data_IF_609612362715
#
_entry.id   IF_609612362715
#
_cell.length_a   1.000
_cell.length_b   1.000
_cell.length_c   1.000
_cell.angle_alpha   90.00
_cell.angle_beta   90.00
_cell.angle_gamma   90.00
#
_symmetry.space_group_name_H-M   'P 1'
#
loop_
_entity.id
_entity.type
_entity.pdbx_description
1 polymer ?
#
# COMPACT_ATOMS: atom_id res chain seq x y z
N UNK A 1 18.31 -9.99 -14.71
CA UNK A 1 17.04 -10.95 -14.62
C UNK A 1 15.71 -9.97 -14.65
N UNK A 2 14.80 -9.86 -15.94
CA UNK A 2 13.72 -9.06 -15.95
C UNK A 2 12.83 -9.03 -15.04
N UNK A 3 13.12 -9.78 -13.29
CA UNK A 3 11.97 -10.37 -12.56
C UNK A 3 11.62 -8.54 -11.79
N UNK A 4 10.13 -8.82 -11.43
CA UNK A 4 9.46 -7.68 -11.11
C UNK A 4 8.46 -8.30 -9.72
N UNK A 5 8.92 -7.39 -8.72
CA UNK A 5 8.22 -8.37 -7.66
C UNK A 5 7.24 -7.31 -6.82
N UNK A 6 6.00 -8.34 -6.28
CA UNK A 6 5.07 -7.58 -5.64
C UNK A 6 5.18 -7.86 -4.32
N UNK A 7 5.31 -6.63 -2.80
CA UNK A 7 5.52 -6.85 -1.62
C UNK A 7 4.18 -7.15 -1.27
N UNK A 8 3.33 -7.75 -1.16
CA UNK A 8 1.91 -7.99 -0.41
C UNK A 8 2.05 -7.23 1.08
N UNK A 9 0.73 -6.66 1.46
CA UNK A 9 0.20 -6.64 2.97
C UNK A 9 1.81 -6.50 3.42
N UNK A 10 2.72 -5.57 3.03
CA UNK A 10 3.95 -5.38 3.47
C UNK A 10 4.39 -3.95 4.06
N UNK A 11 3.13 -3.33 4.26
CA UNK A 11 3.08 -2.10 4.60
C UNK A 11 4.21 -1.15 3.72
N UNK A 12 4.22 0.48 3.51
CA UNK A 12 4.94 0.97 3.15
C UNK A 12 5.78 2.46 4.17
N UNK A 13 5.56 2.26 5.60
CA UNK A 13 5.52 3.00 6.26
C UNK A 13 7.56 3.23 6.48
N UNK A 14 7.82 1.84 6.31
CA UNK A 14 9.29 1.01 6.98
C UNK A 14 10.20 1.43 5.27
N UNK A 15 9.65 1.89 4.10
CA UNK A 15 10.56 1.69 2.80
C UNK A 15 12.03 2.63 3.12
N UNK A 16 11.44 4.00 3.81
CA UNK A 16 12.38 5.38 3.96
C UNK A 16 13.59 4.81 4.12
N UNK A 17 13.64 4.00 5.39
CA UNK A 17 14.91 3.76 6.03
C UNK A 17 15.34 2.38 5.44
N UNK A 18 14.61 1.52 4.96
CA UNK A 18 15.25 0.29 4.59
C UNK A 18 15.88 0.81 3.50
N UNK A 19 15.44 1.33 2.20
CA UNK A 19 16.33 1.98 1.25
C UNK A 19 17.69 2.92 1.68
N UNK A 20 17.60 3.94 2.72
CA UNK A 20 18.87 4.34 3.30
C UNK A 20 19.91 3.27 3.61
N UNK A 21 19.39 2.36 4.57
CA UNK A 21 19.84 0.90 5.40
C UNK A 21 20.92 -0.15 4.33
N UNK A 22 19.82 0.25 2.79
CA UNK A 22 20.07 -0.72 2.12
C UNK A 22 21.21 -0.35 1.11
N UNK A 23 21.69 0.81 1.29
CA UNK A 23 22.82 1.48 0.30
C UNK A 23 23.85 1.34 1.21
N UNK A 24 23.66 1.92 2.70
CA UNK A 24 24.87 2.11 3.99
C UNK A 24 25.21 0.77 3.92
N UNK A 25 24.44 0.13 3.64
CA UNK A 25 25.12 -1.93 3.67
C UNK A 25 26.02 -1.97 2.71
N UNK A 26 25.53 -1.80 1.70
CA UNK A 26 26.30 -2.39 0.56
C UNK A 26 27.88 -1.68 0.19
N UNK A 27 27.69 0.32 0.56
CA UNK A 27 29.07 1.01 0.67
C UNK A 27 29.75 0.27 1.64
N UNK A 28 29.11 0.20 2.88
CA UNK A 28 30.28 -0.88 3.86
C UNK A 28 30.63 -1.89 3.36
N UNK A 29 29.94 -2.97 2.71
CA UNK A 29 30.44 -4.56 2.46
C UNK A 29 30.20 -4.79 1.47
N UNK A 30 30.25 -3.89 0.01
CA UNK A 30 30.88 -4.55 -1.44
C UNK A 30 32.01 -4.72 -1.68
N UNK A 31 32.82 -4.72 -0.55
CA UNK A 31 34.52 -4.53 -1.08
C UNK A 31 34.69 -6.53 -0.47
N UNK A 32 33.64 -7.02 0.10
CA UNK A 32 33.79 -8.74 0.43
C UNK A 32 32.91 -9.18 0.34
N UNK A 33 31.42 -8.53 0.39
CA UNK A 33 30.50 -9.52 -0.78
C UNK A 33 30.35 -10.01 -2.02
N UNK A 34 31.12 -9.24 -2.69
CA UNK A 34 31.55 -9.08 -3.81
C UNK A 34 30.34 -8.46 -4.54
N UNK A 35 28.91 -8.37 -4.09
CA UNK A 35 27.76 -7.94 -4.35
C UNK A 35 28.09 -6.69 -5.79
N UNK A 36 27.63 -7.03 -7.01
CA UNK A 36 27.64 -6.07 -7.81
C UNK A 36 26.09 -5.28 -8.33
N UNK A 37 25.88 -4.34 -8.62
CA UNK A 37 24.67 -3.63 -8.90
C UNK A 37 25.04 -2.59 -10.55
N UNK A 38 26.61 -2.67 -10.49
CA UNK A 38 26.91 -1.75 -11.61
C UNK A 38 26.76 -0.47 -11.18
N UNK A 39 26.47 0.67 -12.40
CA UNK A 39 26.16 2.21 -11.89
C UNK A 39 25.38 2.21 -10.98
N UNK A 40 24.29 1.12 -10.26
CA UNK A 40 23.87 1.98 -9.45
C UNK A 40 23.38 1.53 -8.34
N UNK A 41 22.48 2.11 -7.16
CA UNK A 41 22.70 1.99 -6.04
C UNK A 41 21.48 0.54 -5.56
N UNK A 42 21.92 -0.09 -4.57
CA UNK A 42 20.73 -1.05 -4.41
C UNK A 42 19.21 -0.49 -4.21
N UNK A 43 18.96 0.46 -3.60
CA UNK A 43 17.90 1.30 -3.58
C UNK A 43 17.62 1.78 -4.76
N UNK A 44 18.30 1.91 -5.62
CA UNK A 44 17.22 1.94 -7.32
C UNK A 44 16.91 0.88 -8.02
N UNK A 45 17.59 0.09 -7.85
CA UNK A 45 17.59 -1.38 -8.16
C UNK A 45 16.13 -1.90 -7.83
N UNK A 46 15.96 -1.61 -6.23
CA UNK A 46 15.19 -1.88 -5.28
C UNK A 46 13.81 -1.26 -6.08
N UNK A 47 13.58 0.04 -6.08
CA UNK A 47 12.83 0.89 -6.66
C UNK A 47 12.23 0.83 -8.23
N UNK A 48 13.15 0.38 -9.24
CA UNK A 48 12.92 0.05 -10.66
C UNK A 48 12.00 -1.42 -10.48
N UNK A 49 12.45 -2.17 -9.75
CA UNK A 49 11.72 -3.65 -9.83
C UNK A 49 10.42 -4.15 -8.67
N UNK A 50 10.39 -3.49 -7.68
CA UNK A 50 9.52 -3.47 -6.71
C UNK A 50 8.38 -2.82 -6.75
N UNK A 51 6.79 -3.06 -6.62
CA UNK A 51 5.63 -2.86 -6.32
C UNK A 51 5.59 -2.47 -4.59
N UNK A 52 4.75 -1.88 -3.75
CA UNK A 52 4.74 -1.56 -2.86
C UNK A 52 3.38 -1.93 -2.64
N UNK A 53 2.69 -2.58 -1.74
CA UNK A 53 1.53 -2.70 -1.81
C UNK A 53 0.74 -2.73 0.01
N UNK A 54 0.38 -1.67 0.03
CA UNK A 54 -0.59 -2.00 1.84
C UNK A 54 -2.20 -1.77 1.50
N UNK A 55 -2.53 -2.58 3.04
CA UNK A 55 -4.04 -2.45 3.34
C UNK A 55 -4.62 -1.07 3.79
N UNK A 56 -3.55 -0.64 5.18
CA UNK A 56 -3.75 0.30 5.88
C UNK A 56 -2.26 0.88 6.95
N UNK A 57 -1.93 2.18 6.14
CA UNK A 57 -0.72 3.16 6.61
C UNK A 57 -0.85 4.14 6.55
N UNK A 58 -1.07 4.40 7.69
CA UNK A 58 -1.10 6.26 7.89
C UNK A 58 0.09 6.62 7.92
N UNK A 59 1.42 6.19 8.31
CA UNK A 59 2.49 6.86 8.35
C UNK A 59 3.47 6.62 7.15
N UNK A 60 3.03 5.46 6.38
CA UNK A 60 3.73 5.43 5.08
C UNK A 60 2.64 5.96 3.82
N UNK A 61 1.51 6.49 3.78
CA UNK A 61 0.50 7.15 3.52
C UNK A 61 1.19 8.79 3.20
N UNK A 62 1.30 9.46 4.64
CA UNK A 62 2.38 10.95 4.73
C UNK A 62 3.45 10.94 4.22
N UNK A 63 4.23 9.90 3.89
CA UNK A 63 5.42 9.76 3.11
C UNK A 63 5.25 9.12 2.10
N UNK A 64 4.56 9.14 1.22
CA UNK A 64 4.32 8.14 -0.15
C UNK A 64 4.86 8.73 -0.76
N UNK A 65 4.85 10.52 -1.54
CA UNK A 65 6.22 10.55 -2.40
C UNK A 65 7.19 10.38 -2.38
N UNK A 66 7.72 10.73 -0.63
CA UNK A 66 8.85 10.21 -0.69
C UNK A 66 9.76 9.01 -0.88
N UNK A 67 8.70 7.59 -1.12
CA UNK A 67 8.86 6.26 -1.14
C UNK A 67 8.54 6.45 -2.74
N UNK A 68 7.41 7.31 -3.48
CA UNK A 68 7.57 7.14 -5.08
C UNK A 68 5.89 6.53 -4.93
N UNK A 69 5.03 7.65 -5.05
CA UNK A 69 3.52 7.43 -5.68
C UNK A 69 3.38 6.43 -6.93
N UNK A 70 4.00 6.42 -7.30
CA UNK A 70 4.34 5.41 -9.22
C UNK A 70 4.37 3.45 -8.63
N UNK A 71 4.99 3.53 -7.46
CA UNK A 71 5.00 2.45 -7.03
C UNK A 71 4.62 1.33 -6.19
N UNK A 72 3.45 2.60 -5.68
CA UNK A 72 2.35 2.65 -4.30
C UNK A 72 1.43 1.78 -5.20
N UNK A 73 0.83 0.48 -4.27
CA UNK A 73 -0.58 -0.30 -4.54
C UNK A 73 -1.24 -0.27 -3.24
N UNK A 74 -2.08 0.17 -3.61
CA UNK A 74 -3.90 -0.32 -2.70
C UNK A 74 -4.16 -1.48 -2.40
N UNK A 75 -4.28 -2.49 -1.94
CA UNK A 75 -4.70 -3.60 -1.30
C UNK A 75 -5.71 -4.02 -0.58
N UNK A 76 -6.94 -4.54 -0.90
CA UNK A 76 -7.72 -4.66 0.63
C UNK A 76 -8.18 -5.50 1.10
N UNK A 77 -6.96 -7.02 0.68
CA UNK A 77 -7.13 -8.13 1.44
C UNK A 77 -8.08 -8.79 1.50
N UNK A 78 -9.42 -8.82 1.09
CA UNK A 78 -10.76 -9.35 1.58
C UNK A 78 -10.31 -10.73 1.17
N UNK A 79 -10.84 -11.61 1.58
CA UNK A 79 -11.69 -11.76 2.77
C UNK A 79 -10.96 -11.72 4.49
N UNK A 80 -9.50 -12.03 3.87
CA UNK A 80 -8.78 -11.81 5.04
C UNK A 80 -9.58 -10.82 7.03
N UNK A 81 -8.80 -11.13 7.95
CA UNK A 81 -9.08 -10.59 9.05
C UNK A 81 -8.52 -9.26 9.50
N UNK A 82 -7.56 -8.71 8.41
CA UNK A 82 -6.94 -7.45 8.53
C UNK A 82 -7.64 -6.33 7.66
N UNK A 83 -8.55 -7.08 6.40
CA UNK A 83 -9.33 -6.26 5.79
C UNK A 83 -10.14 -5.28 6.11
N UNK A 84 -10.01 -4.12 5.91
CA UNK A 84 -10.89 -2.74 6.10
C UNK A 84 -12.22 -3.25 5.37
N UNK A 85 -12.84 -3.98 4.40
CA UNK A 85 -14.28 -4.02 3.92
C UNK A 85 -14.88 -4.32 4.60
N UNK A 86 -16.02 -3.64 4.88
CA UNK A 86 -16.72 -2.63 3.53
C UNK A 86 -16.02 -1.51 3.72
N UNK A 87 -15.16 -0.40 4.47
CA UNK A 87 -14.97 0.60 4.77
C UNK A 87 -14.08 1.07 4.01
N UNK A 88 -13.51 0.35 3.35
CA UNK A 88 -11.54 0.30 2.73
C UNK A 88 -11.73 1.70 2.19
N UNK A 89 -12.70 2.46 1.01
CA UNK A 89 -12.85 3.89 0.72
C UNK A 89 -12.45 5.10 1.97
N UNK A 90 -13.36 4.77 2.89
CA UNK A 90 -13.53 5.86 3.56
C UNK A 90 -12.02 5.70 4.53
N UNK A 91 -12.13 4.66 4.77
CA UNK A 91 -10.62 4.64 6.21
C UNK A 91 -9.56 5.18 4.88
N UNK A 92 -9.14 5.26 3.71
CA UNK A 92 -8.37 5.71 2.99
C UNK A 92 -8.35 6.88 2.59
N UNK A 93 -9.54 6.87 2.45
CA UNK A 93 -9.88 9.15 2.37
C UNK A 93 -9.39 9.60 3.66
N UNK A 94 -9.28 8.85 4.58
CA UNK A 94 -9.32 9.57 5.98
C UNK A 94 -8.02 9.51 5.97
N UNK A 95 -7.51 8.28 6.27
CA UNK A 95 -6.06 8.40 6.21
C UNK A 95 -4.84 9.52 5.33
N UNK A 96 -5.62 9.77 4.13
CA UNK A 96 -4.80 10.34 3.28
C UNK A 96 -5.38 12.43 3.33
N UNK A 97 -5.99 12.32 4.64
CA UNK A 97 -6.93 13.65 4.58
C UNK A 97 -6.47 15.22 5.34
N UNK A 98 -5.16 14.51 5.91
CA UNK A 98 -4.01 15.11 6.21
C UNK A 98 -2.45 15.18 5.21
N UNK A 99 -2.76 15.00 4.30
CA UNK A 99 -1.76 15.07 2.98
C UNK A 99 -2.17 16.02 2.60
N UNK A 100 -0.97 15.92 1.37
CA UNK A 100 -1.43 17.20 0.33
C UNK A 100 -1.24 16.28 -1.12
N UNK A 101 -1.84 15.06 -0.78
CA UNK A 101 -1.58 13.86 -2.04
C UNK A 101 -2.88 14.65 -3.06
N UNK A 102 -2.46 14.88 -4.35
CA UNK A 102 -3.17 15.29 -5.77
C UNK A 102 -4.10 14.11 -5.79
N UNK A 103 -5.35 14.05 -6.44
CA UNK A 103 -6.26 13.24 -6.93
C UNK A 103 -5.85 12.03 -8.08
N UNK A 104 -4.58 12.70 -9.13
CA UNK A 104 -3.82 12.22 -9.79
C UNK A 104 -2.62 11.07 -8.90
N UNK A 105 -2.10 11.26 -7.53
CA UNK A 105 -1.51 10.67 -7.01
C UNK A 105 -2.40 9.03 -6.02
N UNK A 106 -3.77 9.84 -5.97
CA UNK A 106 -4.53 8.68 -5.74
C UNK A 106 -4.85 7.73 -6.46
N UNK A 107 -5.44 8.67 -7.69
CA UNK A 107 -5.86 7.47 -8.71
C UNK A 107 -4.66 6.11 -9.35
N UNK A 108 -3.30 6.77 -9.16
CA UNK A 108 -2.20 6.00 -9.61
C UNK A 108 -1.63 4.91 -8.40
N UNK A 109 -2.13 5.04 -7.18
CA UNK A 109 -2.32 4.53 -5.91
C UNK A 109 -3.21 3.24 -5.88
N UNK A 110 -4.09 3.70 -6.28
CA UNK A 110 -5.42 2.88 -6.23
C UNK A 110 -6.11 2.08 -7.19
N UNK A 111 -5.73 2.81 -8.32
CA UNK A 111 -5.87 1.44 -9.28
C UNK A 111 -4.73 1.49 -10.72
N UNK A 112 -4.05 2.72 -10.88
CA UNK A 112 -3.56 2.71 -12.41
C UNK A 112 -2.09 1.97 -12.53
N UNK A 113 -1.13 2.22 -11.13
CA UNK A 113 -0.05 1.40 -11.16
C UNK A 113 -0.59 -0.29 -10.87
N UNK A 114 -1.52 -0.81 -10.02
CA UNK A 114 -2.18 -2.03 -10.12
C UNK A 114 -1.89 -2.73 -12.00
N UNK A 115 -2.62 -1.79 -12.88
CA UNK A 115 -3.28 -1.71 -14.13
C UNK A 115 -2.20 -1.60 -14.89
N UNK A 116 -0.96 -1.05 -14.62
CA UNK A 116 0.22 -0.80 -15.57
C UNK A 116 1.18 -2.24 -15.29
N UNK A 117 1.18 -2.70 -13.98
CA UNK A 117 2.24 -3.09 -13.43
C UNK A 117 1.99 -4.67 -13.93
N UNK A 118 0.29 -4.87 -13.35
CA UNK A 118 0.11 -6.65 -13.49
C UNK A 118 -0.23 -6.38 -15.18
N UNK A 119 -0.37 -5.32 -16.08
CA UNK A 119 -1.02 -5.21 -17.73
C UNK A 119 -2.30 -5.68 -17.62
N UNK A 120 -3.22 -5.50 -16.39
CA UNK A 120 -4.40 -5.97 -16.16
C UNK A 120 -5.27 -4.23 -16.67
N UNK A 121 -6.41 -4.70 -17.93
CA UNK A 121 -7.31 -3.24 -17.73
C UNK A 121 -8.80 -3.50 -17.26
N UNK A 122 -9.21 -3.25 -16.06
CA UNK A 122 -10.32 -4.05 -15.72
C UNK A 122 -11.24 -3.32 -16.39
N UNK A 123 -11.03 -2.07 -17.13
CA UNK A 123 -12.30 -1.03 -17.44
C UNK A 123 -12.46 -2.02 -19.55
N UNK A 124 -11.69 -2.60 -19.78
CA UNK A 124 -11.80 -3.38 -20.73
C UNK A 124 -12.68 -4.80 -20.59
N UNK A 125 -13.26 -4.99 -19.04
CA UNK A 125 -14.65 -5.73 -18.91
C UNK A 125 -15.71 -5.21 -18.34
N UNK A 126 -15.22 -4.35 -17.40
CA UNK A 126 -16.58 -3.27 -16.83
C UNK A 126 -16.40 -2.05 -17.16
N UNK A 127 -17.43 -1.00 -17.72
CA UNK A 127 -17.05 0.45 -17.86
C UNK A 127 -16.46 1.19 -16.32
N UNK A 128 -15.98 2.04 -16.66
CA UNK A 128 -15.19 2.63 -15.73
C UNK A 128 -16.23 3.52 -14.74
N UNK A 129 -16.91 3.78 -15.26
CA UNK A 129 -18.49 4.98 -14.45
C UNK A 129 -19.06 3.42 -13.53
N UNK A 130 -18.97 2.51 -14.12
CA UNK A 130 -19.61 1.29 -13.27
C UNK A 130 -18.69 0.83 -11.90
N UNK A 131 -17.36 1.04 -12.05
CA UNK A 131 -16.65 0.50 -11.25
C UNK A 131 -16.12 1.61 -10.20
N UNK A 132 -17.33 2.98 -9.86
CA UNK A 132 -16.84 3.64 -8.86
C UNK A 132 -17.60 3.07 -7.45
N UNK A 133 -17.17 3.47 -6.60
CA UNK A 133 -17.50 3.51 -5.29
C UNK A 133 -18.93 3.88 -5.12
N UNK A 134 -19.68 4.44 -5.82
CA UNK A 134 -21.12 4.74 -5.54
C UNK A 134 -21.62 3.66 -6.42
N UNK A 135 -21.15 3.57 -7.29
CA UNK A 135 -21.80 2.80 -8.54
C UNK A 135 -22.27 1.18 -7.97
N UNK A 136 -20.72 0.78 -7.24
CA UNK A 136 -20.81 -0.66 -6.23
C UNK A 136 -22.03 -0.80 -5.18
N UNK A 137 -21.89 0.22 -4.77
CA UNK A 137 -22.51 0.20 -3.54
C UNK A 137 -24.60 0.36 -3.98
N UNK A 138 -24.34 0.60 -5.08
CA UNK A 138 -25.77 0.83 -5.31
C UNK A 138 -25.95 -0.05 -6.19
N UNK A 139 -25.31 -1.08 -6.89
CA UNK A 139 -25.87 -2.77 -6.97
C UNK A 139 -25.77 -3.63 -6.35
N UNK A 140 -24.85 -3.55 -4.81
CA UNK A 140 -25.08 -4.32 -3.84
C UNK A 140 -26.26 -3.59 -2.60
N UNK A 141 -27.01 -2.74 -3.11
CA UNK A 141 -28.31 -2.55 -2.57
C UNK A 141 -29.12 -3.96 -2.11
N UNK A 142 -29.70 -3.96 -1.07
CA UNK A 142 -30.39 -5.32 -0.43
C UNK A 142 -29.76 -6.49 -0.31
N UNK A 143 -28.08 -6.28 -0.80
CA UNK A 143 -27.32 -7.40 -0.10
C UNK A 143 -26.93 -6.88 1.61
N UNK A 144 -26.82 -7.91 2.62
CA UNK A 144 -26.15 -7.71 3.81
C UNK A 144 -24.77 -7.57 3.52
N UNK A 145 -24.02 -6.28 3.64
CA UNK A 145 -22.53 -6.04 3.61
C UNK A 145 -22.23 -5.73 4.98
N UNK A 146 -22.72 -6.48 5.87
CA UNK A 146 -21.97 -6.41 7.26
C UNK A 146 -21.07 -7.09 7.56
N UNK A 147 -19.78 -6.65 8.53
CA UNK A 147 -18.94 -7.29 8.64
C UNK A 147 -18.87 -9.10 9.53
N UNK A 148 -19.03 -10.23 8.48
CA UNK A 148 -19.26 -11.04 9.35
C UNK A 148 -18.48 -11.92 9.89
N UNK A 149 -18.42 -12.56 11.02
CA UNK A 149 -17.30 -13.10 11.68
C UNK A 149 -17.72 -14.67 12.16
N UNK A 150 -17.38 -15.40 11.38
CA UNK A 150 -17.29 -17.08 12.04
C UNK A 150 -16.96 -17.35 13.57
N UNK A 151 -15.79 -16.14 13.99
CA UNK A 151 -15.32 -16.54 15.20
C UNK A 151 -16.13 -16.72 16.21
N UNK A 152 -15.41 -16.86 17.46
CA UNK A 152 -15.73 -16.12 18.48
C UNK A 152 -15.51 -14.91 18.92
N UNK A 153 -16.91 -13.87 19.18
CA UNK A 153 -16.52 -12.51 19.48
C UNK A 153 -15.54 -12.41 20.37
N UNK A 154 -14.35 -12.14 20.29
CA UNK A 154 -13.80 -11.60 20.71
C UNK A 154 -13.70 -10.05 21.16
N UNK A 155 -13.39 -9.58 22.15
CA UNK A 155 -13.93 -8.27 22.49
C UNK A 155 -12.74 -7.13 21.80
N UNK A 156 -13.02 -6.08 21.48
CA UNK A 156 -11.93 -5.26 20.47
C UNK A 156 -11.15 -4.78 21.63
N UNK A 157 -9.94 -5.64 21.43
CA UNK A 157 -9.17 -4.83 22.04
C UNK A 157 -8.98 -3.39 21.13
N UNK A 158 -8.44 -1.96 21.35
CA UNK A 158 -8.63 -0.86 21.10
C UNK A 158 -7.15 -1.36 20.12
N UNK A 159 -7.26 -0.90 19.10
CA UNK A 159 -5.79 -1.42 18.40
C UNK A 159 -5.03 -0.57 19.42
N UNK A 160 -3.84 -1.05 19.23
CA UNK A 160 -2.71 -0.16 20.05
C UNK A 160 -2.23 0.93 18.92
N UNK A 161 -2.56 1.89 19.45
CA UNK A 161 -2.06 3.19 18.44
C UNK A 161 -0.80 4.18 19.17
N UNK A 162 0.16 4.29 18.10
CA UNK A 162 1.32 5.11 18.62
C UNK A 162 1.41 5.98 19.87
N UNK A 163 0.03 6.51 20.10
CA UNK A 163 -0.24 7.25 21.45
C UNK A 163 0.64 7.55 22.38
N UNK A 164 0.87 5.70 22.88
CA UNK A 164 1.60 5.53 24.53
C UNK A 164 2.70 5.81 24.32
N UNK A 165 3.70 6.39 23.06
CA UNK A 165 4.95 6.60 23.33
C UNK A 165 4.97 8.37 23.34
N UNK A 166 4.26 8.77 23.97
CA UNK A 166 4.66 10.33 23.77
C UNK A 166 5.66 10.37 24.87
N UNK A 167 6.62 11.22 24.85
CA UNK A 167 7.43 11.07 25.72
C UNK A 167 7.10 11.94 26.83
N UNK A 168 7.03 11.20 27.97
CA UNK A 168 7.20 12.23 29.49
C UNK A 168 7.66 13.35 29.69
N UNK A 169 7.50 14.65 29.45
CA UNK A 169 7.96 15.82 29.66
C UNK A 169 8.90 15.46 31.26
#
# INVERSE_FOLDING_TARGET
PDVTVALSEGGIGWIPYFLERLDHSYSAHKAWTFADFGDKLPSQVFMERVILCFIEDDFGARHAREIGTSRICIETDYPHSDAIWPTAPERLMQGWAATDLTDHEIDAMTHENAMRFFRFDPFSIRAREQCTVGALRAEAAGHDVSIQSKGRRVEHHEPMTMAGFAPTA
#
